data_IF_631171425084
#
_entry.id   IF_631171425084
#
_cell.length_a   1.000
_cell.length_b   1.000
_cell.length_c   1.000
_cell.angle_alpha   90.00
_cell.angle_beta   90.00
_cell.angle_gamma   90.00
#
_symmetry.space_group_name_H-M   'P 1'
#
loop_
_entity.id
_entity.type
_entity.pdbx_description
1 polymer ?
#
# COMPACT_ATOMS: atom_id res chain seq x y z
N UNK A 1 9.79 2.98 -5.07
CA UNK A 1 8.70 2.26 -5.64
C UNK A 1 9.52 1.11 -6.34
N UNK A 2 9.47 -0.59 -5.67
CA UNK A 2 10.33 -1.42 -6.43
C UNK A 2 9.23 -2.32 -6.82
N UNK A 3 8.85 -2.93 -7.94
CA UNK A 3 8.15 -3.94 -8.71
C UNK A 3 8.88 -4.66 -8.98
N UNK A 4 8.39 -6.34 -8.53
CA UNK A 4 9.16 -7.53 -8.98
C UNK A 4 7.34 -8.36 -9.44
N UNK A 5 7.78 -8.64 -10.86
CA UNK A 5 7.02 -9.12 -11.63
C UNK A 5 6.74 -10.96 -10.81
N UNK A 6 5.30 -11.67 -10.36
CA UNK A 6 5.45 -13.11 -10.36
C UNK A 6 4.38 -13.96 -11.51
N UNK A 7 4.92 -13.55 -12.75
CA UNK A 7 4.32 -14.07 -13.82
C UNK A 7 3.77 -12.53 -14.71
N UNK A 8 3.14 -13.08 -15.81
CA UNK A 8 2.33 -12.04 -16.70
C UNK A 8 1.34 -11.66 -16.38
N UNK A 9 0.61 -11.74 -15.78
CA UNK A 9 -0.44 -11.32 -14.90
C UNK A 9 -0.83 -11.25 -13.88
N UNK A 10 0.48 -10.90 -13.06
CA UNK A 10 0.82 -11.29 -11.54
C UNK A 10 1.93 -10.06 -11.20
N UNK A 11 2.36 -9.28 -9.85
CA UNK A 11 3.71 -8.77 -9.58
C UNK A 11 3.44 -7.88 -8.17
N UNK A 12 4.21 -8.24 -7.23
CA UNK A 12 4.52 -7.18 -6.23
C UNK A 12 5.44 -5.93 -6.06
N UNK A 13 4.50 -4.65 -5.45
CA UNK A 13 4.89 -3.50 -5.52
C UNK A 13 5.02 -3.38 -3.70
N UNK A 14 6.09 -2.73 -3.69
CA UNK A 14 6.99 -2.30 -2.67
C UNK A 14 7.21 -0.67 -2.63
N UNK A 15 6.52 -0.16 -1.53
CA UNK A 15 7.29 1.14 -0.95
C UNK A 15 7.49 1.70 0.19
N UNK A 16 7.95 2.82 0.51
CA UNK A 16 7.79 3.35 1.48
C UNK A 16 6.16 4.55 1.70
N UNK A 17 5.64 4.59 2.31
CA UNK A 17 4.36 5.74 2.53
C UNK A 17 4.42 6.03 3.60
N UNK A 18 4.45 7.49 3.64
CA UNK A 18 4.44 8.63 4.54
C UNK A 18 2.75 9.04 5.01
N UNK A 19 2.14 8.43 6.29
CA UNK A 19 0.92 9.26 6.42
C UNK A 19 0.57 10.24 7.47
N UNK A 20 -0.02 11.23 7.05
CA UNK A 20 0.01 12.32 8.53
C UNK A 20 -2.18 12.52 8.19
N UNK A 21 -2.74 11.86 9.30
CA UNK A 21 -3.97 11.68 9.05
C UNK A 21 -4.65 12.62 10.35
N UNK A 22 -5.73 13.56 10.41
CA UNK A 22 -6.11 14.27 10.98
C UNK A 22 -7.82 13.88 10.85
N UNK A 23 -8.58 12.98 11.88
CA UNK A 23 -9.64 13.29 11.96
C UNK A 23 -10.92 14.25 11.98
N UNK A 24 -11.45 14.28 10.39
CA UNK A 24 -12.52 15.94 10.37
C UNK A 24 -13.51 16.17 11.43
N UNK A 25 -13.74 14.91 12.23
CA UNK A 25 -15.08 15.05 13.40
C UNK A 25 -14.09 14.54 15.14
N UNK A 26 -12.95 14.81 14.96
CA UNK A 26 -11.71 15.23 16.48
C UNK A 26 -12.12 13.94 17.26
N UNK A 27 -12.68 13.04 16.53
CA UNK A 27 -12.80 11.71 17.42
C UNK A 27 -11.29 10.82 17.83
N UNK A 28 -10.11 11.20 16.84
CA UNK A 28 -9.09 10.88 17.44
C UNK A 28 -7.96 11.38 17.50
N UNK A 29 -7.00 11.51 18.17
CA UNK A 29 -6.07 12.19 17.89
C UNK A 29 -5.01 11.88 16.12
N UNK A 30 -4.38 13.15 16.12
CA UNK A 30 -4.10 12.95 14.70
C UNK A 30 -2.96 11.88 14.42
N UNK A 31 -3.10 11.31 13.51
CA UNK A 31 -2.28 9.65 13.36
C UNK A 31 -1.06 10.14 12.52
N UNK A 32 0.35 10.40 12.58
CA UNK A 32 1.31 10.39 11.53
C UNK A 32 2.85 9.39 11.56
N UNK A 33 3.01 8.65 10.87
CA UNK A 33 4.04 7.70 10.53
C UNK A 33 4.51 7.36 9.29
N UNK A 34 5.09 6.50 9.05
CA UNK A 34 5.79 5.77 8.15
C UNK A 34 5.77 4.33 8.11
N UNK A 35 5.24 3.93 7.26
CA UNK A 35 5.18 2.25 7.03
C UNK A 35 5.91 2.00 5.12
N UNK A 36 6.37 0.29 5.44
CA UNK A 36 6.89 -0.61 4.18
C UNK A 36 5.06 -1.05 4.18
N UNK A 37 4.34 -0.49 2.71
CA UNK A 37 3.59 -0.92 2.00
C UNK A 37 4.19 -2.62 1.12
N UNK A 38 3.23 -3.54 1.04
CA UNK A 38 3.44 -4.73 0.21
C UNK A 38 1.93 -4.97 -0.70
N UNK A 39 2.24 -4.68 -2.09
CA UNK A 39 0.69 -4.96 -2.74
C UNK A 39 0.98 -5.89 -3.45
N UNK A 40 0.09 -6.95 -3.25
CA UNK A 40 -0.01 -7.67 -4.27
C UNK A 40 -1.01 -7.36 -5.50
N UNK A 41 -0.29 -7.37 -6.70
CA UNK A 41 -1.56 -6.34 -7.77
C UNK A 41 -1.84 -8.12 -9.21
N UNK A 42 -2.89 -7.65 -9.52
CA UNK A 42 -3.04 -9.08 -10.54
C UNK A 42 -3.83 -7.94 -11.40
N UNK A 43 -3.67 -8.62 -13.06
CA UNK A 43 -3.95 -7.97 -14.27
C UNK A 43 -5.65 -8.83 -14.16
N UNK A 44 -6.58 -7.78 -14.35
CA UNK A 44 -8.02 -7.90 -14.34
C UNK A 44 -8.51 -7.40 -14.94
N UNK A 45 -9.76 -7.33 -15.91
CA UNK A 45 -10.36 -6.58 -16.68
C UNK A 45 -9.33 -5.34 -17.70
N UNK A 46 -8.45 -5.86 -18.05
CA UNK A 46 -7.88 -5.12 -18.70
C UNK A 46 -6.89 -4.32 -18.14
N UNK A 47 -6.42 -4.10 -16.88
CA UNK A 47 -5.77 -3.28 -15.91
C UNK A 47 -5.22 -3.84 -14.66
N UNK A 48 -4.42 -2.98 -13.52
CA UNK A 48 -4.20 -3.86 -12.63
C UNK A 48 -4.79 -3.41 -11.61
N UNK A 49 -5.11 -4.45 -10.65
CA UNK A 49 -5.79 -4.51 -9.68
C UNK A 49 -5.00 -4.79 -8.24
N UNK A 50 -5.05 -4.19 -7.15
CA UNK A 50 -4.60 -4.46 -5.86
C UNK A 50 -5.69 -5.86 -5.68
N UNK A 51 -4.73 -6.92 -5.50
CA UNK A 51 -5.55 -8.17 -4.87
C UNK A 51 -5.65 -8.03 -3.22
N UNK A 52 -4.01 -7.64 -2.49
CA UNK A 52 -3.38 -8.09 -1.46
C UNK A 52 -2.63 -6.90 -1.07
N UNK A 53 -2.93 -6.11 0.12
CA UNK A 53 -1.95 -5.27 0.96
C UNK A 53 -1.56 -5.38 2.15
N UNK A 54 -0.15 -5.62 2.15
CA UNK A 54 0.61 -5.52 3.68
C UNK A 54 1.10 -4.26 4.00
N UNK A 55 0.55 -4.21 5.79
CA UNK A 55 1.63 -2.52 5.88
C UNK A 55 2.28 -2.72 7.16
N UNK A 56 3.53 -2.42 7.45
CA UNK A 56 4.54 -2.45 8.28
C UNK A 56 4.85 -1.64 8.29
N UNK A 57 4.61 -0.53 9.85
CA UNK A 57 4.98 0.37 10.69
C UNK A 57 6.68 0.43 10.78
N UNK A 58 7.00 1.73 10.12
CA UNK A 58 8.87 2.13 10.10
C UNK A 58 8.96 2.87 11.15
N UNK A 59 9.93 1.91 11.77
CA UNK A 59 10.78 3.10 13.10
C UNK A 59 11.28 4.32 12.70
#
# INVERSE_FOLDING_TARGET
LEVTPQGEDRAEAVFAMRYDYLPKDRSAARLTGKARVTLGVVKAGGGWRIESETSQAMQ
#
